data_IF_982606468674
#
_entry.id   IF_982606468674
#
_cell.length_a   1.000
_cell.length_b   1.000
_cell.length_c   1.000
_cell.angle_alpha   90.00
_cell.angle_beta   90.00
_cell.angle_gamma   90.00
#
_symmetry.space_group_name_H-M   'P 1'
#
loop_
_entity.id
_entity.type
_entity.pdbx_description
1 polymer ?
#
# COMPACT_ATOMS: atom_id res chain seq x y z
N UNK A 1 -20.20 1.86 12.71
CA UNK A 1 -19.69 2.97 11.60
C UNK A 1 -20.62 2.71 10.63
N UNK A 2 -20.99 3.92 9.85
CA UNK A 2 -21.55 3.82 8.46
C UNK A 2 -20.34 3.36 7.46
N UNK A 3 -20.35 2.37 6.90
CA UNK A 3 -19.76 1.84 5.85
C UNK A 3 -20.22 2.74 4.90
N UNK A 4 -19.85 3.45 4.65
CA UNK A 4 -19.98 4.43 3.24
C UNK A 4 -19.38 3.71 2.48
N UNK A 5 -19.99 2.81 1.78
CA UNK A 5 -18.99 1.83 0.48
C UNK A 5 -18.23 2.92 -0.54
N UNK A 6 -17.46 3.03 -0.45
CA UNK A 6 -16.64 4.14 -1.79
C UNK A 6 -16.60 2.40 -2.64
N UNK A 7 -17.45 2.85 -3.66
CA UNK A 7 -17.30 2.47 -4.71
C UNK A 7 -16.63 3.34 -6.26
N UNK A 8 -15.80 2.29 -6.25
CA UNK A 8 -14.47 2.79 -7.82
C UNK A 8 -14.46 1.52 -8.01
N UNK A 9 -14.40 1.76 -9.56
CA UNK A 9 -14.64 0.22 -10.52
C UNK A 9 -12.92 0.20 -11.50
N UNK A 10 -11.67 0.00 -10.98
CA UNK A 10 -10.62 0.07 -11.80
C UNK A 10 -10.70 -0.50 -12.68
N UNK A 11 -10.95 -1.86 -13.06
CA UNK A 11 -10.71 -2.76 -14.04
C UNK A 11 -11.91 -2.50 -15.11
N UNK A 12 -13.20 -1.18 -14.70
CA UNK A 12 -13.81 -0.56 -15.94
C UNK A 12 -13.62 1.33 -16.04
N UNK A 13 -13.03 1.84 -15.05
CA UNK A 13 -12.50 3.39 -15.14
C UNK A 13 -11.14 3.45 -15.67
N UNK A 14 -11.25 3.03 -16.67
CA UNK A 14 -9.40 2.71 -17.12
C UNK A 14 -8.97 4.67 -17.12
N UNK A 15 -10.05 5.63 -17.54
CA UNK A 15 -9.69 7.12 -17.57
C UNK A 15 -9.18 7.31 -16.52
N UNK A 16 -9.02 6.91 -15.27
CA UNK A 16 -8.10 7.34 -13.97
C UNK A 16 -6.54 6.90 -14.09
N UNK A 17 -6.49 5.91 -15.14
CA UNK A 17 -4.83 5.81 -15.25
C UNK A 17 -4.27 6.73 -16.19
N UNK A 18 -4.84 7.82 -16.67
CA UNK A 18 -4.00 8.83 -16.83
C UNK A 18 -3.67 9.99 -16.05
N UNK A 19 -2.16 9.95 -16.48
CA UNK A 19 -1.84 10.93 -15.90
C UNK A 19 -1.97 12.50 -15.44
N UNK A 20 -2.58 13.24 -16.20
CA UNK A 20 -3.46 14.27 -16.03
C UNK A 20 -4.49 14.36 -15.34
N UNK A 21 -5.24 13.09 -15.36
CA UNK A 21 -6.42 13.02 -14.07
C UNK A 21 -5.43 12.62 -13.06
N UNK A 22 -4.96 11.49 -12.66
CA UNK A 22 -4.33 11.20 -11.11
C UNK A 22 -3.65 12.61 -10.56
N UNK A 23 -2.80 13.68 -11.57
CA UNK A 23 -1.82 14.86 -11.10
C UNK A 23 -3.10 16.05 -9.96
N UNK A 24 -4.20 15.93 -11.48
CA UNK A 24 -5.58 16.64 -10.71
C UNK A 24 -6.16 16.40 -9.73
N UNK A 25 -6.50 15.03 -9.76
CA UNK A 25 -6.66 14.07 -8.28
C UNK A 25 -6.05 14.72 -7.32
N UNK A 26 -4.74 14.67 -7.11
CA UNK A 26 -3.53 14.33 -6.04
C UNK A 26 -3.46 16.08 -5.58
N UNK A 27 -3.85 16.89 -6.38
CA UNK A 27 -3.70 18.71 -6.26
C UNK A 27 -4.84 19.01 -5.66
N UNK A 28 -6.36 18.11 -5.87
CA UNK A 28 -6.98 18.23 -5.15
C UNK A 28 -7.19 17.68 -3.25
N UNK A 29 -6.53 16.51 -3.68
CA UNK A 29 -6.20 15.73 -2.21
C UNK A 29 -4.99 16.55 -1.29
N UNK A 30 -4.15 17.35 -1.91
CA UNK A 30 -3.02 18.49 -1.20
C UNK A 30 -3.51 19.47 -0.87
N UNK A 31 -4.66 19.94 -1.59
CA UNK A 31 -5.11 21.26 -0.59
C UNK A 31 -6.19 21.06 0.64
N UNK A 32 -6.69 19.86 0.10
CA UNK A 32 -7.63 19.43 1.07
C UNK A 32 -6.80 18.99 2.37
N UNK A 33 -5.71 18.27 2.58
CA UNK A 33 -4.56 17.77 3.30
C UNK A 33 -4.18 19.21 4.05
N UNK A 34 -3.34 20.87 3.47
CA UNK A 34 -3.08 21.61 4.18
C UNK A 34 -4.82 22.45 5.16
N UNK A 35 -5.87 21.84 4.82
CA UNK A 35 -6.90 22.41 5.66
C UNK A 35 -7.08 21.22 6.97
N UNK A 36 -6.87 20.30 6.49
CA UNK A 36 -6.76 18.94 7.29
C UNK A 36 -5.93 18.88 8.66
N UNK A 37 -6.42 18.68 9.68
CA UNK A 37 -5.58 18.55 11.07
C UNK A 37 -4.55 17.64 11.21
N UNK A 38 -3.70 17.65 11.29
CA UNK A 38 -2.67 16.93 11.47
C UNK A 38 -2.70 15.75 12.69
N UNK A 39 -3.15 14.23 12.50
CA UNK A 39 -3.02 13.29 13.50
C UNK A 39 -1.49 13.23 14.34
N UNK A 40 -1.80 13.34 15.79
CA UNK A 40 -1.00 13.34 16.45
C UNK A 40 -0.20 12.13 16.68
N UNK A 41 1.51 12.29 16.72
CA UNK A 41 1.76 10.51 16.67
C UNK A 41 1.37 9.67 17.88
N UNK A 42 0.59 10.28 19.19
CA UNK A 42 -0.02 9.32 19.80
C UNK A 42 -1.30 8.59 19.66
N UNK A 43 -2.32 9.31 18.84
CA UNK A 43 -3.27 8.85 18.38
C UNK A 43 -3.75 7.49 18.44
N UNK A 44 -4.89 6.89 18.82
CA UNK A 44 -5.16 5.76 19.20
C UNK A 44 -5.46 4.57 17.87
N UNK A 45 -5.30 5.43 16.87
CA UNK A 45 -5.28 4.88 15.46
C UNK A 45 -4.40 4.17 14.99
N UNK A 46 -3.01 5.18 15.11
CA UNK A 46 -1.13 4.90 14.95
C UNK A 46 -1.52 3.46 16.14
N UNK A 47 -0.55 2.52 15.72
CA UNK A 47 0.19 1.25 16.42
C UNK A 47 1.02 1.96 17.32
N UNK A 48 0.94 1.34 18.60
CA UNK A 48 1.73 1.64 19.67
C UNK A 48 2.82 1.42 19.47
N UNK A 49 4.27 2.04 19.42
CA UNK A 49 5.19 1.64 19.46
C UNK A 49 5.84 0.84 19.97
N UNK A 50 6.48 -0.20 19.26
CA UNK A 50 7.44 -1.13 20.06
C UNK A 50 8.60 -1.37 20.63
N UNK A 51 8.38 -1.56 22.34
CA UNK A 51 9.72 -1.70 22.84
C UNK A 51 10.38 -3.11 22.26
N UNK A 52 11.53 -3.13 21.55
CA UNK A 52 12.08 -3.88 21.13
C UNK A 52 12.78 -4.79 21.99
N UNK A 53 13.04 -4.27 23.42
CA UNK A 53 13.78 -5.20 24.28
C UNK A 53 13.12 -4.30 25.65
N UNK A 54 11.65 -5.43 26.22
CA UNK A 54 11.23 -5.12 27.34
C UNK A 54 11.55 -5.79 28.34
N UNK A 55 12.25 -6.83 27.77
CA UNK A 55 12.83 -7.65 29.37
C UNK A 55 14.23 -7.40 29.23
N UNK A 56 14.97 -6.49 28.82
CA UNK A 56 16.39 -6.03 29.18
C UNK A 56 16.68 -5.08 28.56
N UNK A 57 16.96 -3.99 30.11
CA UNK A 57 17.56 -2.79 30.16
C UNK A 57 18.48 -2.03 29.56
N UNK A 58 19.43 -3.35 29.48
CA UNK A 58 21.09 -2.89 29.02
C UNK A 58 21.01 -3.25 27.12
N UNK A 59 20.00 -3.86 26.89
CA UNK A 59 19.54 -4.22 25.35
C UNK A 59 19.39 -2.76 25.21
N UNK A 60 18.07 -2.18 25.66
CA UNK A 60 17.05 -1.19 25.32
C UNK A 60 18.37 -0.06 25.12
N UNK A 61 18.78 0.16 26.73
CA UNK A 61 20.18 1.31 26.68
C UNK A 61 20.96 1.27 25.44
N UNK A 62 21.60 0.15 24.97
CA UNK A 62 22.61 -0.02 24.34
C UNK A 62 21.67 0.54 22.45
N UNK A 63 20.44 0.08 22.64
CA UNK A 63 20.09 0.21 21.10
C UNK A 63 19.79 1.97 21.06
N UNK A 64 19.44 2.64 22.14
CA UNK A 64 19.37 4.06 22.68
C UNK A 64 20.32 4.76 22.27
N UNK A 65 21.23 4.50 22.67
CA UNK A 65 22.85 4.98 22.48
C UNK A 65 23.54 4.61 21.32
N UNK A 66 22.91 3.73 20.04
CA UNK A 66 23.80 2.92 19.43
C UNK A 66 23.83 4.32 17.75
N UNK A 67 23.01 5.62 18.18
CA UNK A 67 23.19 6.73 17.06
C UNK A 67 24.49 7.13 17.39
N UNK A 68 24.89 7.75 19.11
CA UNK A 68 25.95 7.99 19.41
C UNK A 68 26.89 7.13 19.58
N UNK A 69 27.48 6.18 19.50
CA UNK A 69 28.02 5.26 19.74
C UNK A 69 28.00 3.56 19.29
N UNK A 70 28.50 3.43 18.46
CA UNK A 70 27.76 2.29 17.76
C UNK A 70 28.56 1.27 17.75
N UNK A 71 27.97 0.12 18.17
CA UNK A 71 28.71 -1.41 19.01
C UNK A 71 29.75 -1.73 18.15
N UNK A 72 31.12 -2.24 18.82
CA UNK A 72 32.33 -2.48 17.88
C UNK A 72 32.16 -3.66 17.88
N UNK A 73 32.85 -4.47 16.98
CA UNK A 73 33.10 -5.79 16.66
C UNK A 73 33.67 -6.27 18.28
N UNK A 74 33.61 -7.83 18.34
CA UNK A 74 34.65 -7.89 19.18
C UNK A 74 36.19 -8.34 18.67
N UNK A 75 36.75 -7.50 19.70
CA UNK A 75 38.66 -7.46 19.82
C UNK A 75 39.33 -8.91 19.64
N UNK A 76 39.24 -9.22 18.30
CA UNK A 76 40.37 -10.73 18.25
C UNK A 76 41.66 -10.49 18.84
N UNK A 77 42.50 -9.09 18.59
CA UNK A 77 43.31 -9.08 18.74
C UNK A 77 44.12 -9.59 20.16
N UNK A 78 43.77 -9.60 21.31
CA UNK A 78 43.78 -10.16 22.37
C UNK A 78 44.37 -12.31 22.06
N UNK A 79 43.90 -12.24 21.56
CA UNK A 79 44.23 -13.90 20.99
C UNK A 79 45.03 -14.22 19.98
N UNK A 80 45.63 -12.97 19.39
CA UNK A 80 47.13 -13.21 18.46
C UNK A 80 47.82 -13.31 19.70
N UNK A 81 48.77 -14.34 18.90
CA UNK A 81 50.44 -14.85 19.59
C UNK A 81 50.87 -13.42 19.77
N UNK A 82 51.77 -13.01 20.91
CA UNK A 82 52.39 -11.88 21.36
C UNK A 82 53.79 -11.45 20.44
N UNK A 83 53.71 -10.43 20.48
CA UNK A 83 55.37 -9.94 20.13
C UNK A 83 55.84 -9.31 20.85
N UNK A 84 57.30 -9.21 21.10
CA UNK A 84 57.87 -8.49 22.44
C UNK A 84 58.92 -8.03 21.03
N UNK A 85 59.49 -6.70 21.80
CA UNK A 85 60.30 -6.26 21.24
C UNK A 85 61.74 -6.54 21.94
N UNK A 86 62.98 -6.06 21.04
CA UNK A 86 64.43 -6.48 22.02
C UNK A 86 64.42 -5.20 22.91
N UNK A 87 64.88 -5.25 24.21
CA UNK A 87 64.64 -4.81 25.41
C UNK A 87 63.40 -4.19 26.35
N UNK A 88 62.65 -5.00 25.59
CA UNK A 88 61.38 -4.64 26.41
C UNK A 88 61.34 -5.12 28.03
N UNK A 89 60.44 -4.16 28.86
CA UNK A 89 60.54 -4.67 30.21
C UNK A 89 59.64 -5.68 31.07
N UNK A 90 59.92 -5.87 32.44
CA UNK A 90 60.25 -7.02 32.90
C UNK A 90 58.34 -6.60 33.21
N UNK A 91 57.44 -6.10 33.30
CA UNK A 91 56.19 -6.05 33.18
C UNK A 91 55.38 -6.42 31.59
N UNK A 92 56.36 -5.48 30.70
CA UNK A 92 56.07 -6.56 28.97
C UNK A 92 56.02 -7.02 29.02
N UNK A 93 57.19 -8.25 29.68
CA UNK A 93 57.32 -9.45 29.10
C UNK A 93 56.25 -10.26 30.21
N UNK A 94 55.82 -9.94 31.50
CA UNK A 94 54.83 -10.50 32.00
C UNK A 94 53.42 -10.99 31.34
N UNK A 95 53.41 -9.73 31.16
CA UNK A 95 51.88 -9.51 30.05
C UNK A 95 52.01 -9.99 29.33
N UNK A 96 53.02 -10.37 28.33
CA UNK A 96 53.52 -11.40 27.21
C UNK A 96 52.80 -12.49 27.43
N UNK A 97 53.74 -13.13 28.50
CA UNK A 97 53.51 -14.68 28.79
C UNK A 97 52.02 -14.43 29.28
N UNK A 98 51.40 -13.60 29.81
CA UNK A 98 49.94 -14.14 30.13
C UNK A 98 48.79 -13.82 29.03
N UNK A 99 49.30 -12.97 28.00
CA UNK A 99 48.70 -13.39 26.51
C UNK A 99 48.93 -14.72 25.70
N UNK A 100 50.34 -14.86 26.19
CA UNK A 100 50.55 -16.31 25.52
C UNK A 100 49.86 -17.80 25.86
N UNK A 101 49.87 -17.52 27.32
CA UNK A 101 48.81 -18.60 28.18
C UNK A 101 47.70 -18.76 27.22
N UNK A 102 46.98 -17.20 27.68
CA UNK A 102 45.53 -17.22 26.69
C UNK A 102 45.01 -17.89 25.36
N UNK A 103 46.35 -17.22 24.47
CA UNK A 103 46.01 -17.58 23.68
C UNK A 103 46.57 -19.58 23.29
N UNK A 104 47.51 -19.73 24.36
CA UNK A 104 47.16 -21.35 23.87
C UNK A 104 45.98 -22.28 24.70
N UNK A 105 45.15 -21.72 25.61
CA UNK A 105 44.37 -22.04 25.65
C UNK A 105 43.06 -21.88 24.97
N UNK A 106 43.20 -21.08 24.11
CA UNK A 106 42.38 -21.19 23.28
C UNK A 106 42.60 -21.64 22.06
N UNK A 107 43.72 -22.26 21.93
CA UNK A 107 43.90 -22.41 20.70
C UNK A 107 43.92 -24.18 20.94
N UNK A 108 44.09 -24.97 22.16
CA UNK A 108 43.73 -26.23 22.44
C UNK A 108 42.02 -26.07 22.21
N UNK A 109 41.19 -25.39 22.92
CA UNK A 109 40.05 -25.81 22.74
C UNK A 109 39.47 -25.84 21.47
N UNK A 110 40.30 -24.66 20.48
CA UNK A 110 39.84 -24.70 19.27
C UNK A 110 40.29 -26.20 18.18
N UNK A 111 41.38 -26.19 18.83
CA UNK A 111 42.07 -28.17 18.25
C UNK A 111 40.17 -29.00 18.56
N UNK A 112 40.20 -28.92 19.65
CA UNK A 112 39.52 -30.20 20.51
C UNK A 112 37.50 -29.84 19.75
N UNK A 113 37.20 -28.32 19.77
CA UNK A 113 36.48 -28.02 19.13
C UNK A 113 36.24 -28.68 17.51
N UNK A 114 37.51 -28.59 17.24
CA UNK A 114 37.50 -28.89 15.28
C UNK A 114 37.19 -30.60 15.86
N UNK A 115 38.24 -30.86 16.05
CA UNK A 115 37.72 -32.16 16.18
C UNK A 115 36.34 -33.05 16.30
N UNK A 116 35.48 -32.71 16.72
CA UNK A 116 34.15 -32.44 17.42
C UNK A 116 33.58 -32.36 16.38
N UNK A 117 34.10 -31.12 15.61
CA UNK A 117 33.17 -30.40 13.74
C UNK A 117 33.47 -31.92 12.86
N UNK A 118 34.93 -32.19 12.84
CA UNK A 118 35.24 -33.01 12.10
C UNK A 118 34.27 -34.52 12.12
N UNK A 119 34.42 -34.61 12.98
CA UNK A 119 33.22 -35.55 13.47
C UNK A 119 32.23 -35.50 12.89
N UNK A 120 31.21 -34.84 13.93
CA UNK A 120 29.78 -34.67 13.29
C UNK A 120 29.35 -33.28 12.58
N UNK A 121 30.28 -32.51 12.18
CA UNK A 121 29.76 -31.69 11.02
C UNK A 121 29.15 -31.81 9.90
N UNK A 122 30.14 -32.63 9.04
CA UNK A 122 29.38 -32.93 7.61
C UNK A 122 28.13 -33.49 7.67
N UNK A 123 27.64 -34.84 8.78
CA UNK A 123 26.26 -35.07 9.17
C UNK A 123 25.59 -34.18 9.46
N UNK A 124 25.78 -32.98 10.68
CA UNK A 124 24.81 -32.19 10.62
C UNK A 124 24.91 -31.21 9.51
N UNK A 125 25.60 -30.76 8.81
CA UNK A 125 25.42 -29.65 7.27
C UNK A 125 24.11 -30.49 6.72
N UNK A 126 24.44 -32.22 6.49
CA UNK A 126 23.61 -32.46 5.36
C UNK A 126 22.01 -32.71 5.97
N UNK A 127 21.91 -33.19 7.32
CA UNK A 127 20.21 -32.70 8.22
C UNK A 127 19.99 -31.54 8.14
N UNK A 128 20.73 -30.09 8.20
CA UNK A 128 20.30 -29.57 8.30
C UNK A 128 19.87 -28.36 6.74
N UNK A 129 20.86 -29.10 5.71
CA UNK A 129 20.50 -28.81 4.71
C UNK A 129 19.47 -29.57 3.68
N UNK A 130 18.93 -30.74 4.51
CA UNK A 130 17.58 -30.84 4.43
C UNK A 130 16.19 -30.74 4.85
N UNK A 131 16.51 -29.70 6.42
CA UNK A 131 15.37 -29.25 6.80
C UNK A 131 15.38 -27.97 6.15
N UNK A 132 16.06 -26.92 5.74
CA UNK A 132 16.08 -25.95 5.09
C UNK A 132 15.23 -25.92 3.59
N UNK A 133 15.57 -27.18 3.34
CA UNK A 133 15.06 -27.71 1.39
C UNK A 133 14.13 -27.81 2.04
N UNK A 134 13.53 -28.59 2.98
CA UNK A 134 11.88 -28.97 3.15
C UNK A 134 11.33 -27.57 3.83
N UNK A 135 11.69 -26.78 4.66
CA UNK A 135 10.91 -25.25 5.20
C UNK A 135 10.90 -24.53 3.66
N UNK A 136 11.65 -24.75 2.73
CA UNK A 136 11.97 -23.66 1.01
C UNK A 136 10.81 -24.69 0.77
N UNK A 137 10.20 -25.53 0.53
CA UNK A 137 9.41 -26.51 -0.47
C UNK A 137 7.93 -26.10 -0.02
N UNK A 138 7.88 -25.97 1.58
CA UNK A 138 6.67 -25.08 2.26
C UNK A 138 6.44 -24.19 2.00
N UNK A 139 7.41 -23.16 2.31
CA UNK A 139 7.08 -21.59 1.89
C UNK A 139 6.82 -21.63 0.49
N UNK A 140 7.21 -22.53 -0.58
CA UNK A 140 7.04 -21.77 -2.01
C UNK A 140 5.92 -22.64 -2.31
N UNK A 141 5.05 -23.59 -1.62
CA UNK A 141 4.07 -24.23 -1.59
C UNK A 141 2.69 -22.67 -1.22
N UNK A 142 3.17 -22.72 0.41
CA UNK A 142 2.52 -21.15 0.86
C UNK A 142 2.72 -19.83 -0.10
N UNK A 143 3.49 -19.92 -1.04
CA UNK A 143 3.73 -18.83 -1.85
C UNK A 143 2.70 -18.79 -3.29
N UNK A 144 2.75 -20.39 -3.64
CA UNK A 144 2.30 -20.56 -4.61
C UNK A 144 0.56 -20.28 -4.52
N UNK A 145 0.53 -20.98 -3.32
CA UNK A 145 -1.57 -20.79 -2.63
C UNK A 145 -1.98 -19.57 -2.61
N UNK A 146 -0.84 -18.48 -1.98
CA UNK A 146 -1.63 -17.05 -1.65
C UNK A 146 -1.99 -16.68 -3.34
N UNK A 147 -0.60 -16.75 -4.44
CA UNK A 147 -0.62 -16.01 -5.67
C UNK A 147 -2.50 -16.61 -6.26
N UNK A 148 -2.18 -18.14 -6.12
CA UNK A 148 -3.86 -18.46 -6.62
C UNK A 148 -5.08 -17.98 -6.33
N UNK A 149 -5.11 -17.82 -4.98
CA UNK A 149 -6.09 -16.92 -4.16
C UNK A 149 -6.29 -15.43 -4.60
N UNK A 150 -5.03 -14.86 -4.61
CA UNK A 150 -4.63 -12.98 -4.57
C UNK A 150 -5.48 -13.11 -6.42
N UNK A 151 -4.72 -13.87 -7.60
CA UNK A 151 -5.21 -14.12 -8.88
C UNK A 151 -7.18 -14.60 -9.12
N UNK A 152 -7.74 -15.42 -8.35
CA UNK A 152 -9.11 -15.81 -7.92
C UNK A 152 -9.76 -14.46 -6.98
N UNK A 153 -9.71 -14.00 -6.73
CA UNK A 153 -10.03 -12.35 -6.05
C UNK A 153 -9.99 -11.50 -7.11
N UNK A 154 -9.12 -10.99 -7.49
CA UNK A 154 -8.60 -10.34 -8.72
C UNK A 154 -9.72 -10.88 -10.02
N UNK A 155 -9.65 -12.19 -10.24
CA UNK A 155 -10.87 -12.42 -11.64
C UNK A 155 -12.07 -11.99 -10.85
N UNK A 156 -12.27 -12.36 -10.16
CA UNK A 156 -13.88 -12.17 -9.36
C UNK A 156 -14.22 -10.46 -9.23
N UNK A 157 -12.98 -10.11 -8.67
CA UNK A 157 -13.64 -8.69 -8.53
C UNK A 157 -13.78 -7.71 -9.84
N UNK A 158 -13.15 -8.35 -10.89
CA UNK A 158 -12.95 -8.10 -12.34
C UNK A 158 -14.22 -7.93 -13.30
N UNK A 159 -14.90 -9.73 -13.26
CA UNK A 159 -16.15 -9.68 -13.65
C UNK A 159 -17.33 -9.30 -12.77
N UNK A 160 -17.04 -8.68 -11.61
CA UNK A 160 -18.15 -8.00 -11.27
C UNK A 160 -17.71 -6.69 -11.19
N UNK A 161 -17.02 -6.12 -11.62
CA UNK A 161 -16.36 -4.80 -12.10
C UNK A 161 -16.98 -4.33 -13.39
N UNK A 162 -16.86 -5.26 -14.03
CA UNK A 162 -17.09 -5.43 -15.83
C UNK A 162 -18.63 -5.27 -15.67
N UNK A 163 -19.42 -5.90 -14.93
CA UNK A 163 -20.81 -6.33 -14.95
C UNK A 163 -21.60 -4.97 -14.61
N UNK A 164 -20.68 -4.79 -13.63
CA UNK A 164 -21.95 -3.60 -13.17
C UNK A 164 -21.26 -2.37 -13.76
N UNK A 165 -20.36 -1.83 -14.40
CA UNK A 165 -19.26 -1.22 -15.42
C UNK A 165 -20.73 -0.78 -16.57
N UNK A 166 -21.13 -2.38 -17.09
CA UNK A 166 -21.81 -1.89 -18.33
C UNK A 166 -23.22 -2.00 -17.92
N UNK A 167 -23.57 -2.23 -16.34
CA UNK A 167 -24.80 -1.76 -15.88
C UNK A 167 -25.11 -0.47 -15.65
N UNK A 168 -24.06 0.59 -15.38
CA UNK A 168 -24.08 2.10 -15.09
C UNK A 168 -24.24 2.12 -16.58
N UNK A 169 -23.16 1.59 -17.82
CA UNK A 169 -23.59 2.74 -18.99
C UNK A 169 -24.77 2.44 -19.71
N UNK A 170 -25.48 1.32 -19.57
CA UNK A 170 -27.00 1.28 -19.54
C UNK A 170 -27.94 2.29 -18.92
N UNK A 171 -27.52 2.23 -17.47
CA UNK A 171 -28.63 3.46 -16.88
C UNK A 171 -28.00 5.00 -17.34
N UNK A 172 -26.71 5.31 -17.43
CA UNK A 172 -26.38 6.47 -18.38
C UNK A 172 -26.98 6.55 -19.68
N UNK A 173 -26.84 5.88 -20.23
CA UNK A 173 -27.81 6.04 -21.97
C UNK A 173 -29.33 6.18 -21.79
N UNK A 174 -30.04 5.05 -20.85
CA UNK A 174 -31.61 5.42 -20.58
C UNK A 174 -31.64 6.92 -20.23
N UNK A 175 -30.93 7.18 -19.05
CA UNK A 175 -31.02 8.80 -18.71
C UNK A 175 -30.53 9.61 -19.66
N UNK A 176 -29.43 9.93 -20.64
CA UNK A 176 -29.40 10.44 -21.67
C UNK A 176 -31.07 10.81 -22.59
N UNK A 177 -31.64 9.44 -22.88
CA UNK A 177 -32.47 9.42 -23.70
C UNK A 177 -33.73 9.84 -23.17
N UNK A 178 -34.28 9.67 -21.91
CA UNK A 178 -34.85 10.03 -21.08
C UNK A 178 -34.74 11.87 -20.98
N UNK A 179 -33.90 12.34 -20.57
CA UNK A 179 -33.41 13.78 -21.05
C UNK A 179 -33.53 14.85 -22.30
N UNK A 180 -33.12 13.48 -23.13
CA UNK A 180 -33.25 14.13 -24.53
C UNK A 180 -34.88 14.18 -24.86
N UNK A 181 -35.86 13.09 -24.53
CA UNK A 181 -36.67 12.79 -24.67
C UNK A 181 -38.07 14.23 -23.76
N UNK A 182 -37.15 14.49 -23.14
CA UNK A 182 -38.01 15.58 -22.32
C UNK A 182 -38.40 16.43 -23.02
N UNK A 183 -36.48 16.64 -23.37
CA UNK A 183 -36.44 18.03 -24.24
C UNK A 183 -36.99 18.62 -25.04
N UNK A 184 -37.71 16.97 -25.85
CA UNK A 184 -38.02 17.45 -27.27
C UNK A 184 -39.63 17.79 -27.00
N UNK A 185 -39.98 16.85 -26.00
CA UNK A 185 -41.66 16.65 -25.69
C UNK A 185 -41.99 18.66 -25.08
N UNK A 186 -41.14 18.95 -24.25
CA UNK A 186 -40.94 20.50 -24.01
C UNK A 186 -40.84 21.35 -25.45
N UNK A 187 -39.69 21.45 -26.43
CA UNK A 187 -40.10 22.02 -27.43
C UNK A 187 -41.03 21.58 -28.31
N UNK A 188 -41.51 20.37 -28.67
CA UNK A 188 -43.12 20.16 -28.85
C UNK A 188 -43.86 20.90 -28.61
N UNK A 189 -44.51 20.70 -27.07
CA UNK A 189 -45.59 21.07 -26.57
C UNK A 189 -45.33 22.75 -26.59
N UNK A 190 -44.04 23.50 -26.30
CA UNK A 190 -43.52 25.33 -26.94
C UNK A 190 -44.58 25.73 -27.85
N UNK A 191 -43.90 24.40 -29.34
CA UNK A 191 -44.22 24.75 -30.61
C UNK A 191 -45.71 24.88 -30.61
N UNK A 192 -46.42 23.46 -30.13
CA UNK A 192 -47.49 23.82 -30.22
C UNK A 192 -48.45 24.88 -29.60
N UNK A 193 -48.06 25.19 -28.89
CA UNK A 193 -49.05 26.58 -27.89
C UNK A 193 -48.27 27.80 -28.95
N UNK A 194 -47.71 27.89 -29.52
CA UNK A 194 -47.45 29.22 -30.36
C UNK A 194 -48.46 29.35 -31.62
N UNK A 195 -48.50 27.52 -31.64
CA UNK A 195 -49.68 28.03 -33.27
C UNK A 195 -51.41 27.61 -32.15
N UNK A 196 -51.27 27.21 -31.25
CA UNK A 196 -52.61 27.62 -30.92
C UNK A 196 -52.87 29.10 -30.56
N UNK A 197 -51.91 29.41 -30.05
CA UNK A 197 -51.68 30.78 -29.97
C UNK A 197 -52.49 32.11 -30.78
N UNK A 198 -51.45 31.47 -32.43
CA UNK A 198 -51.75 32.21 -33.61
C UNK A 198 -53.11 31.62 -34.45
N UNK A 199 -53.52 30.52 -34.23
CA UNK A 199 -55.27 29.68 -34.43
C UNK A 199 -56.15 30.95 -33.63
N UNK A 200 -55.88 30.76 -32.34
CA UNK A 200 -56.71 32.21 -31.64
C UNK A 200 -56.80 33.07 -32.06
N UNK A 201 -55.96 34.01 -32.08
CA UNK A 201 -55.68 35.31 -32.91
C UNK A 201 -56.62 35.19 -34.15
N UNK A 202 -56.19 34.31 -34.91
CA UNK A 202 -56.74 34.23 -36.37
C UNK A 202 -58.67 33.90 -36.49
N UNK A 203 -58.50 33.33 -35.04
CA UNK A 203 -60.55 32.88 -34.73
C UNK A 203 -61.02 34.41 -34.22
N UNK A 204 -60.00 34.89 -33.53
CA UNK A 204 -60.61 36.12 -32.72
C UNK A 204 -60.53 37.35 -34.16
N UNK A 205 -60.46 37.49 -35.10
CA UNK A 205 -59.87 38.34 -35.69
C UNK A 205 -61.38 37.90 -36.93
N UNK A 206 -61.68 36.90 -37.24
CA UNK A 206 -62.51 35.97 -38.33
C UNK A 206 -63.98 36.46 -37.25
N UNK A 207 -63.80 35.98 -35.79
CA UNK A 207 -65.74 36.52 -35.27
C UNK A 207 -65.61 38.34 -35.72
N UNK A 208 -64.80 38.88 -35.22
CA UNK A 208 -64.99 40.59 -35.44
C UNK A 208 -65.23 41.03 -36.81
N UNK A 209 -64.62 40.05 -37.79
CA UNK A 209 -65.48 40.30 -39.18
C UNK A 209 -66.81 39.80 -39.56
N UNK A 210 -67.11 38.47 -38.91
CA UNK A 210 -68.85 38.34 -38.99
C UNK A 210 -69.35 38.89 -38.54
N UNK A 211 -69.18 39.69 -37.02
CA UNK A 211 -69.97 40.44 -35.97
C UNK A 211 -70.17 41.80 -37.55
N UNK A 212 -68.70 42.18 -37.73
CA UNK A 212 -68.99 43.51 -38.53
C UNK A 212 -70.00 43.35 -39.93
N UNK A 213 -70.14 42.12 -40.09
CA UNK A 213 -70.97 41.64 -41.66
C UNK A 213 -72.04 41.74 -41.07
N UNK A 214 -72.62 41.27 -39.68
CA UNK A 214 -73.91 41.02 -39.02
C UNK A 214 -74.44 42.31 -39.23
N UNK A 215 -73.91 43.37 -38.25
CA UNK A 215 -73.81 44.58 -37.96
C UNK A 215 -74.09 45.45 -39.58
N UNK A 216 -73.91 44.60 -40.78
CA UNK A 216 -74.24 45.89 -42.16
C UNK A 216 -75.34 45.40 -42.87
N UNK A 217 -75.96 44.18 -42.31
CA UNK A 217 -77.10 43.31 -42.62
C UNK A 217 -78.46 43.76 -42.15
#
# INVERSE_FOLDING_TARGET
>A
MSTSNIDALPYYDKQVEDPAVKARAQALIEAELRSTPVVSDDDPRLPANVDVFPKNAALASLLDNYAEEPIRAIDASKYNPPSVAEGASLEELAEAVNRGRIGEGHMSLRNENVGVLQTYGPNAWLVRNYQLNSQLTELQGTLTNLKEQVTEVNRARRVYQEEQGEHLGRLENRWGDLVSSSVQLEMACTAMNSEVAGLREREAELRAEVEALEAQA
#
